data_IF_998564507779
#
_entry.id   IF_998564507779
#
_cell.length_a   1.000
_cell.length_b   1.000
_cell.length_c   1.000
_cell.angle_alpha   90.00
_cell.angle_beta   90.00
_cell.angle_gamma   90.00
#
_symmetry.space_group_name_H-M   'P 1'
#
loop_
_entity.id
_entity.type
_entity.pdbx_description
1 polymer ?
#
# COMPACT_ATOMS: atom_id res chain seq x y z
N UNK A 1 15.89 24.50 4.53
CA UNK A 1 15.72 23.47 5.54
C UNK A 1 16.47 22.18 4.72
N UNK A 2 16.85 21.27 5.50
CA UNK A 2 17.55 19.98 5.34
C UNK A 2 17.18 18.65 5.51
N UNK A 3 16.27 18.28 4.63
CA UNK A 3 15.56 17.22 4.68
C UNK A 3 16.45 15.82 5.32
N UNK A 4 15.88 15.73 6.64
CA UNK A 4 16.68 14.84 7.24
C UNK A 4 15.65 13.26 7.24
N UNK A 5 16.68 12.16 7.08
CA UNK A 5 16.40 10.99 6.80
C UNK A 5 16.30 10.28 8.49
N UNK A 6 17.11 10.82 9.44
CA UNK A 6 16.37 10.91 10.86
C UNK A 6 14.70 10.70 11.17
N UNK A 7 14.32 12.05 11.22
CA UNK A 7 13.38 12.23 11.19
C UNK A 7 12.30 10.92 10.15
N UNK A 8 12.22 11.17 8.57
CA UNK A 8 11.32 10.34 8.43
C UNK A 8 11.32 8.55 8.31
N UNK A 9 12.57 7.97 9.05
CA UNK A 9 12.50 7.07 9.55
C UNK A 9 12.57 6.99 11.04
N UNK A 10 12.17 7.33 11.75
CA UNK A 10 11.27 7.78 12.91
C UNK A 10 10.00 7.68 12.92
N UNK A 11 8.95 8.42 11.63
CA UNK A 11 7.93 8.49 11.16
C UNK A 11 7.46 6.53 10.97
N UNK A 12 8.43 6.37 10.34
CA UNK A 12 8.35 5.11 9.43
C UNK A 12 7.94 3.98 10.40
N UNK A 13 8.88 3.83 11.68
CA UNK A 13 8.97 3.24 12.71
C UNK A 13 7.72 3.11 13.70
N UNK A 14 7.31 4.52 13.58
CA UNK A 14 5.98 4.87 14.85
C UNK A 14 4.62 4.41 13.84
N UNK A 15 4.52 4.33 12.53
CA UNK A 15 3.53 4.27 11.43
C UNK A 15 3.45 2.91 11.26
N UNK A 16 4.36 1.83 11.34
CA UNK A 16 4.81 0.57 11.28
C UNK A 16 4.25 -0.27 12.37
N UNK A 17 4.33 0.68 13.83
CA UNK A 17 3.65 -0.02 14.98
C UNK A 17 2.14 0.36 14.92
N UNK A 18 2.06 1.30 14.13
CA UNK A 18 0.77 1.69 14.15
C UNK A 18 -0.51 0.89 13.40
N UNK A 19 0.42 0.34 12.21
CA UNK A 19 -0.25 -0.40 11.04
C UNK A 19 -0.54 -1.85 12.11
N UNK A 20 0.54 -2.58 12.58
CA UNK A 20 0.03 -4.02 13.14
C UNK A 20 -0.82 -3.23 13.86
N UNK A 21 -1.03 -2.45 14.92
CA UNK A 21 -1.95 -2.38 16.16
C UNK A 21 -3.52 -1.84 15.65
N UNK A 22 -3.58 -1.55 14.01
CA UNK A 22 -4.95 -1.34 13.28
C UNK A 22 -4.87 -2.76 12.53
N UNK A 23 -6.08 -3.56 13.25
CA UNK A 23 -5.77 -5.03 12.72
C UNK A 23 -6.93 -4.96 11.55
N UNK A 24 -7.78 -3.43 11.07
CA UNK A 24 -8.41 -3.41 9.77
C UNK A 24 -7.71 -3.31 8.90
N UNK A 25 -6.40 -2.24 8.83
CA UNK A 25 -5.34 -2.34 8.10
C UNK A 25 -4.40 -3.35 7.85
N UNK A 26 -4.14 -4.05 9.00
CA UNK A 26 -3.16 -5.52 8.87
C UNK A 26 -3.85 -6.13 8.40
N UNK A 27 -4.75 -6.46 8.46
CA UNK A 27 -5.86 -7.51 7.90
C UNK A 27 -6.24 -7.06 6.19
N UNK A 28 -6.25 -6.39 5.80
CA UNK A 28 -5.89 -5.94 4.46
C UNK A 28 -4.94 -5.98 4.04
N UNK A 29 -3.60 -5.86 4.55
CA UNK A 29 -2.07 -6.22 3.78
C UNK A 29 -2.24 -7.95 3.71
N UNK A 30 -2.88 -8.75 4.73
CA UNK A 30 -2.44 -10.52 4.29
C UNK A 30 -3.71 -10.82 3.57
N UNK A 31 -4.62 -9.89 3.03
CA UNK A 31 -5.58 -10.58 2.28
C UNK A 31 -4.92 -11.28 0.89
N UNK A 32 -4.15 -10.18 0.35
CA UNK A 32 -3.62 -10.73 -1.02
C UNK A 32 -2.69 -11.91 -1.32
N UNK A 33 -1.91 -11.83 0.52
CA UNK A 33 -1.22 -13.48 0.59
C UNK A 33 -1.94 -14.56 0.71
N UNK A 34 -2.96 -14.59 1.48
CA UNK A 34 -4.07 -15.44 1.41
C UNK A 34 -4.63 -15.81 0.58
N UNK A 35 -4.83 -14.90 -0.56
CA UNK A 35 -5.67 -15.22 -2.11
C UNK A 35 -4.27 -15.90 -2.47
N UNK A 36 -3.33 -15.22 -2.82
CA UNK A 36 -2.32 -15.74 -3.49
C UNK A 36 -2.11 -17.19 -3.10
N UNK A 37 -1.98 -17.50 -2.06
CA UNK A 37 -1.84 -19.01 -1.28
C UNK A 37 -3.20 -20.05 -2.03
N UNK A 38 -4.22 -19.21 -1.75
CA UNK A 38 -5.46 -20.13 -2.45
C UNK A 38 -5.65 -20.62 -3.96
N UNK A 39 -5.08 -19.37 -4.57
CA UNK A 39 -4.89 -19.33 -6.09
C UNK A 39 -4.23 -20.44 -6.16
N UNK A 40 -2.90 -20.02 -5.64
CA UNK A 40 -1.46 -20.91 -5.85
C UNK A 40 -2.07 -22.34 -6.14
N UNK A 41 -2.42 -22.72 -4.84
CA UNK A 41 -3.04 -24.18 -4.83
C UNK A 41 -4.01 -24.52 -6.25
N UNK A 42 -5.32 -23.53 -6.30
CA UNK A 42 -5.96 -23.80 -7.31
C UNK A 42 -5.37 -24.43 -8.60
N UNK A 43 -3.67 -23.89 -9.01
CA UNK A 43 -3.30 -23.79 -9.76
C UNK A 43 -3.58 -22.62 -11.06
N UNK A 44 -3.00 -21.35 -10.85
CA UNK A 44 -3.33 -20.20 -11.74
C UNK A 44 -2.57 -20.44 -13.44
N UNK A 45 -3.59 -20.90 -14.09
CA UNK A 45 -2.78 -21.22 -15.65
C UNK A 45 -3.11 -19.91 -16.25
N UNK A 46 -3.62 -18.97 -15.81
CA UNK A 46 -3.81 -17.69 -17.07
C UNK A 46 -3.01 -16.44 -16.47
N UNK A 47 -2.21 -16.05 -17.33
CA UNK A 47 -1.74 -14.37 -17.31
C UNK A 47 -2.64 -13.35 -16.13
N UNK A 48 -3.87 -13.42 -16.98
CA UNK A 48 -4.49 -12.32 -16.06
C UNK A 48 -5.09 -12.87 -13.88
N UNK A 49 -4.90 -14.41 -14.70
CA UNK A 49 -4.80 -14.65 -12.67
C UNK A 49 -3.88 -14.31 -12.21
N UNK A 50 -2.43 -14.44 -12.33
CA UNK A 50 -1.30 -13.57 -11.71
C UNK A 50 -1.44 -11.93 -11.46
N UNK A 51 -2.00 -11.57 -12.44
CA UNK A 51 -2.05 -10.10 -12.14
C UNK A 51 -3.18 -9.53 -12.06
N UNK A 52 -4.52 -10.40 -11.51
CA UNK A 52 -5.39 -10.23 -10.79
C UNK A 52 -5.20 -9.96 -9.20
N UNK A 53 -4.08 -10.96 -8.56
CA UNK A 53 -3.47 -11.18 -7.72
C UNK A 53 -2.60 -9.99 -7.14
N UNK A 54 -1.33 -9.59 -8.11
CA UNK A 54 -1.14 -8.32 -8.08
C UNK A 54 -1.76 -6.80 -8.11
N UNK A 55 -2.68 -6.65 -8.69
CA UNK A 55 -3.73 -5.74 -9.08
C UNK A 55 -4.44 -5.45 -7.59
N UNK A 56 -4.83 -6.51 -7.06
CA UNK A 56 -5.65 -6.77 -5.68
C UNK A 56 -4.28 -6.15 -4.62
N UNK A 57 -3.20 -6.82 -4.92
CA UNK A 57 -2.12 -6.26 -3.48
C UNK A 57 -2.14 -4.65 -3.66
N UNK A 58 -1.70 -4.28 -5.62
CA UNK A 58 -1.56 -2.83 -5.55
C UNK A 58 -2.65 -2.49 -4.65
N UNK A 59 -4.18 -2.18 -4.90
CA UNK A 59 -5.25 -1.82 -4.78
C UNK A 59 -5.27 -2.00 -3.04
N UNK A 60 -5.25 -3.14 -2.89
CA UNK A 60 -5.35 -3.15 -0.55
C UNK A 60 -4.61 -2.65 0.23
N UNK A 61 -3.10 -2.97 -0.98
CA UNK A 61 -2.06 -2.07 0.44
C UNK A 61 -1.29 -0.79 0.01
N UNK A 62 -0.58 -1.08 -1.86
CA UNK A 62 -0.06 0.29 -1.97
C UNK A 62 -1.06 1.65 -1.80
N UNK A 63 -2.61 0.96 -2.67
CA UNK A 63 -3.28 2.36 -2.44
C UNK A 63 -4.15 2.51 -1.21
N UNK A 64 -4.53 1.53 -0.41
CA UNK A 64 -5.68 1.44 0.82
C UNK A 64 -4.66 1.97 1.83
N UNK A 65 -3.40 1.30 2.01
CA UNK A 65 -2.70 1.72 3.39
C UNK A 65 -2.30 2.51 3.57
N UNK A 66 -1.73 2.89 2.18
CA UNK A 66 -1.57 4.82 1.76
C UNK A 66 -2.46 5.65 2.36
N UNK A 67 -3.32 5.19 2.01
CA UNK A 67 -5.01 6.24 2.19
C UNK A 67 -4.89 6.61 3.61
N UNK A 68 -5.66 4.73 4.61
CA UNK A 68 -5.36 4.91 5.82
C UNK A 68 -4.51 5.68 6.61
N UNK A 69 -3.24 5.39 6.28
CA UNK A 69 -2.04 5.75 7.35
C UNK A 69 -2.50 7.34 7.40
N UNK A 70 -3.05 8.08 6.00
CA UNK A 70 -3.13 9.16 5.87
C UNK A 70 -4.60 10.04 6.76
N UNK A 71 -5.49 9.42 6.33
CA UNK A 71 -6.58 9.34 7.15
C UNK A 71 -6.87 9.24 8.78
N UNK A 72 -5.82 8.58 9.30
CA UNK A 72 -5.71 8.02 10.64
C UNK A 72 -5.01 9.35 11.12
N UNK A 73 -4.15 9.86 10.84
CA UNK A 73 -3.44 11.29 11.26
C UNK A 73 -4.67 12.76 11.30
N UNK A 74 -5.63 12.58 10.42
CA UNK A 74 -6.68 13.36 10.39
C UNK A 74 -8.09 13.09 11.38
N UNK A 75 -8.08 11.96 11.82
CA UNK A 75 -9.07 11.20 12.50
C UNK A 75 -8.60 11.57 14.20
N UNK A 76 -6.97 11.36 14.36
CA UNK A 76 -6.57 12.23 15.54
C UNK A 76 -6.45 13.02 15.73
N UNK A 77 -6.26 14.04 14.85
CA UNK A 77 -5.71 16.09 14.73
C UNK A 77 -4.50 15.74 14.75
N UNK A 78 -3.84 14.53 14.84
CA UNK A 78 -2.86 14.50 14.85
C UNK A 78 -1.50 15.25 14.01
N UNK A 79 -2.31 15.19 12.92
CA UNK A 79 -1.48 16.22 11.39
C UNK A 79 -1.53 17.44 11.89
N UNK A 80 -2.24 18.14 12.61
CA UNK A 80 -1.96 19.54 12.99
C UNK A 80 -0.95 19.29 14.06
N UNK A 81 -0.50 18.44 14.73
CA UNK A 81 0.58 18.48 15.55
C UNK A 81 2.17 18.40 15.04
N UNK A 82 1.93 16.85 13.89
CA UNK A 82 3.05 17.15 12.95
C UNK A 82 3.51 18.32 12.16
N UNK A 83 2.69 19.45 11.95
CA UNK A 83 2.73 19.92 11.25
C UNK A 83 3.53 21.01 12.51
N UNK A 84 3.06 21.59 13.69
CA UNK A 84 3.68 22.05 14.34
C UNK A 84 5.19 21.69 15.28
N UNK A 85 5.53 20.27 14.71
CA UNK A 85 6.84 19.46 14.94
C UNK A 85 7.38 20.03 13.77
N UNK A 86 8.90 20.08 13.81
CA UNK A 86 9.95 20.70 12.96
C UNK A 86 10.36 19.45 11.61
N UNK A 87 9.42 18.71 11.53
CA UNK A 87 9.70 17.71 10.53
C UNK A 87 8.60 18.56 9.16
N UNK A 88 8.93 18.67 7.70
CA UNK A 88 8.22 18.89 6.84
C UNK A 88 7.10 18.11 6.37
N UNK A 89 6.52 18.28 5.51
CA UNK A 89 5.45 17.67 4.99
C UNK A 89 6.16 16.85 4.14
N UNK A 90 6.78 17.10 3.68
CA UNK A 90 7.55 16.49 2.81
C UNK A 90 8.20 14.73 3.32
N UNK A 91 9.04 15.12 4.46
CA UNK A 91 9.05 14.10 5.21
C UNK A 91 8.56 13.43 5.81
N UNK A 92 7.02 13.49 6.38
CA UNK A 92 5.96 12.65 6.63
C UNK A 92 5.94 12.01 5.71
N UNK A 93 5.00 12.83 4.30
CA UNK A 93 4.30 11.84 3.46
C UNK A 93 5.85 11.27 2.44
N UNK A 94 7.00 11.25 2.69
CA UNK A 94 7.97 10.55 1.96
C UNK A 94 8.29 9.30 3.46
N UNK A 95 8.37 9.68 4.56
CA UNK A 95 8.00 8.26 5.52
C UNK A 95 6.88 7.31 5.13
N UNK A 96 6.05 8.02 5.46
CA UNK A 96 4.64 7.04 5.18
C UNK A 96 4.44 6.31 3.55
N UNK A 97 4.99 7.19 2.88
CA UNK A 97 4.96 6.19 1.20
C UNK A 97 6.19 5.44 1.46
N UNK A 98 7.18 5.28 1.85
CA UNK A 98 8.34 4.15 2.23
C UNK A 98 7.80 3.26 2.85
N UNK A 99 6.44 3.16 3.57
CA UNK A 99 6.09 1.98 4.62
C UNK A 99 5.07 1.43 3.43
N UNK A 100 4.26 1.82 3.00
CA UNK A 100 3.37 1.57 1.68
C UNK A 100 4.35 1.00 1.12
N UNK A 101 5.57 1.25 0.35
CA UNK A 101 5.99 0.89 -0.63
C UNK A 101 6.84 -0.43 -0.50
N UNK A 102 7.94 -0.52 0.51
CA UNK A 102 8.51 -1.65 1.12
C UNK A 102 7.31 -2.77 1.48
N UNK A 103 6.22 -2.44 2.56
CA UNK A 103 5.39 -3.55 2.69
C UNK A 103 4.17 -3.83 1.11
N UNK A 104 3.96 -3.12 -0.30
CA UNK A 104 3.79 -3.60 -1.11
C UNK A 104 4.85 -4.48 -1.97
N UNK A 105 6.07 -4.21 -2.38
CA UNK A 105 6.79 -5.02 -2.48
C UNK A 105 7.08 -6.34 -2.03
N UNK A 106 6.92 -6.52 -0.91
CA UNK A 106 7.33 -7.54 0.07
C UNK A 106 6.00 -8.64 -0.13
N UNK A 107 4.56 -7.71 -0.12
CA UNK A 107 3.42 -8.63 -0.09
C UNK A 107 3.54 -8.90 -1.77
N UNK A 108 3.79 -8.25 -2.81
CA UNK A 108 4.22 -9.32 -4.17
C UNK A 108 5.09 -10.08 -4.45
N UNK A 109 6.08 -9.79 -3.63
CA UNK A 109 7.55 -10.62 -4.12
C UNK A 109 6.68 -11.98 -2.98
N UNK A 110 5.65 -12.12 -2.13
CA UNK A 110 5.36 -13.29 -1.26
C UNK A 110 4.03 -13.99 -2.37
N UNK A 111 3.26 -13.53 -2.80
CA UNK A 111 2.37 -13.39 -3.55
C UNK A 111 2.81 -14.37 -4.49
N UNK A 112 3.71 -13.73 -5.84
CA UNK A 112 4.50 -14.01 -6.52
C UNK A 112 5.39 -15.42 -6.70
N UNK A 113 5.27 -15.52 -5.35
CA UNK A 113 6.53 -16.95 -5.34
C UNK A 113 5.17 -18.04 -4.85
N UNK A 114 4.37 -18.01 -4.04
CA UNK A 114 2.93 -18.60 -3.73
C UNK A 114 1.68 -18.88 -4.99
N UNK A 115 2.11 -18.03 -6.15
CA UNK A 115 1.23 -18.68 -7.42
C UNK A 115 2.09 -19.12 -8.26
N UNK A 116 3.78 -19.24 -8.22
CA UNK A 116 4.90 -20.29 -8.96
C UNK A 116 4.64 -18.91 -10.29
N UNK A 117 4.53 -18.18 -9.88
CA UNK A 117 5.02 -16.89 -11.43
C UNK A 117 6.21 -16.62 -11.51
N UNK A 118 6.26 -17.48 -12.95
CA UNK A 118 7.56 -17.01 -14.34
C UNK A 118 7.51 -15.61 -15.03
N UNK A 119 8.31 -14.52 -14.77
CA UNK A 119 8.27 -13.95 -15.50
C UNK A 119 9.16 -13.92 -16.96
N UNK A 120 8.31 -13.10 -18.32
CA UNK A 120 9.36 -13.59 -19.20
C UNK A 120 10.27 -12.74 -19.06
N UNK A 121 10.45 -11.34 -18.32
CA UNK A 121 11.08 -10.34 -18.17
C UNK A 121 11.26 -10.04 -17.14
N UNK A 122 12.09 -10.34 -16.15
CA UNK A 122 12.11 -10.08 -14.78
C UNK A 122 12.99 -8.44 -14.71
N UNK A 123 13.37 -8.36 -15.31
CA UNK A 123 13.70 -6.83 -14.73
C UNK A 123 12.88 -5.56 -15.78
N UNK A 124 12.34 -5.87 -16.77
CA UNK A 124 11.03 -5.41 -17.51
C UNK A 124 9.92 -5.49 -16.29
N UNK A 125 9.33 -6.43 -15.87
CA UNK A 125 8.45 -6.38 -14.94
C UNK A 125 8.82 -5.98 -13.31
N UNK A 126 10.01 -6.03 -13.18
CA UNK A 126 10.18 -5.97 -11.92
C UNK A 126 9.98 -4.06 -11.85
N UNK A 127 10.54 -3.56 -12.97
CA UNK A 127 10.48 -2.08 -13.15
C UNK A 127 9.15 -1.77 -13.55
N UNK A 128 8.31 -2.34 -14.28
CA UNK A 128 6.74 -2.11 -14.56
C UNK A 128 6.19 -2.28 -13.03
N UNK A 129 6.32 -3.53 -11.91
CA UNK A 129 5.40 -3.15 -10.68
C UNK A 129 6.03 -1.91 -9.78
N UNK A 130 7.28 -1.85 -9.60
CA UNK A 130 7.77 -0.82 -9.18
C UNK A 130 7.21 0.78 -9.49
N UNK A 131 7.00 1.08 -10.51
CA UNK A 131 6.16 1.93 -11.48
C UNK A 131 4.68 1.68 -10.85
N UNK A 132 4.04 1.02 -11.30
CA UNK A 132 2.75 0.63 -10.41
C UNK A 132 2.66 0.77 -9.12
N UNK A 133 3.97 0.31 -7.94
CA UNK A 133 3.55 1.18 -6.69
C UNK A 133 3.56 2.50 -6.82
N UNK A 134 4.38 3.10 -7.00
CA UNK A 134 4.06 4.87 -6.89
C UNK A 134 3.10 5.06 -7.40
N UNK A 135 2.72 4.61 -8.54
CA UNK A 135 1.47 5.63 -8.80
C UNK A 135 -0.14 4.76 -8.21
N UNK A 136 -0.14 3.83 -7.46
CA UNK A 136 -1.37 3.42 -6.37
C UNK A 136 -1.21 3.99 -5.04
N UNK A 137 0.37 3.99 -5.00
CA UNK A 137 0.97 4.92 -3.53
C UNK A 137 0.33 6.97 -3.89
N UNK A 138 0.76 7.21 -4.95
CA UNK A 138 0.17 8.63 -5.83
C UNK A 138 -1.22 8.27 -5.41
N UNK A 139 -2.14 7.72 -5.73
CA UNK A 139 -3.61 7.67 -5.53
C UNK A 139 -3.69 7.18 -4.19
N UNK A 140 -3.69 6.36 -3.57
CA UNK A 140 -3.52 6.42 -2.31
C UNK A 140 -3.44 7.52 -1.44
N UNK A 141 -2.21 8.54 -1.60
CA UNK A 141 -2.43 9.45 -1.09
C UNK A 141 -3.37 10.60 -0.90
N UNK A 142 -3.99 10.90 -2.28
CA UNK A 142 -5.01 11.63 -2.92
C UNK A 142 -6.42 11.14 -1.81
N UNK A 143 -6.52 10.07 -2.24
CA UNK A 143 -7.59 9.59 -1.55
C UNK A 143 -7.40 10.10 0.19
N UNK A 144 -6.50 9.57 0.65
CA UNK A 144 -5.93 9.89 1.73
C UNK A 144 -6.01 11.00 2.17
N UNK A 145 -5.97 12.11 1.48
CA UNK A 145 -6.12 13.23 1.80
C UNK A 145 -7.42 14.15 1.30
N UNK A 146 -8.17 13.36 0.68
CA UNK A 146 -9.63 13.70 1.14
C UNK A 146 -10.82 13.53 2.08
N UNK A 147 -9.72 11.92 2.61
CA UNK A 147 -10.68 11.19 3.61
C UNK A 147 -10.72 12.25 4.92
N UNK A 148 -11.40 11.76 6.09
CA UNK A 148 -11.42 12.72 6.85
C UNK A 148 -11.37 11.19 7.72
N UNK A 149 -11.89 9.99 8.10
CA UNK A 149 -11.45 9.00 8.73
C UNK A 149 -10.73 7.78 8.28
N UNK A 150 -10.22 6.65 8.54
CA UNK A 150 -10.25 5.24 8.37
C UNK A 150 -11.08 4.65 7.49
N UNK A 151 -12.33 4.73 8.31
CA UNK A 151 -13.75 3.79 7.38
C UNK A 151 -14.45 4.79 6.20
N UNK A 152 -13.77 5.87 6.36
CA UNK A 152 -14.40 6.64 4.94
C UNK A 152 -13.42 6.47 3.90
N UNK A 153 -11.66 5.90 4.44
CA UNK A 153 -11.38 5.73 3.38
C UNK A 153 -10.98 4.27 2.72
N UNK A 154 -12.04 3.44 3.52
CA UNK A 154 -12.20 1.93 3.17
C UNK A 154 -13.24 2.10 2.11
N UNK A 155 -14.49 2.90 2.22
CA UNK A 155 -15.34 3.14 1.18
C UNK A 155 -15.39 3.86 0.13
N UNK A 156 -14.09 4.91 0.38
CA UNK A 156 -13.50 5.39 -0.79
C UNK A 156 -12.74 4.80 -1.55
N UNK A 157 -12.07 3.50 -1.50
CA UNK A 157 -10.97 2.63 -2.09
C UNK A 157 -12.17 1.66 -2.88
N UNK A 158 -13.39 1.08 -2.58
CA UNK A 158 -14.03 0.26 -2.76
C UNK A 158 -14.18 0.41 -4.67
N UNK A 159 -14.47 1.47 -4.84
CA UNK A 159 -14.82 1.80 -6.60
C UNK A 159 -13.54 1.70 -7.47
N UNK A 160 -12.63 1.96 -6.85
CA UNK A 160 -11.11 1.70 -7.59
C UNK A 160 -10.60 -0.08 -7.48
N UNK A 161 -10.89 -0.63 -6.00
CA UNK A 161 -10.44 -2.02 -6.08
C UNK A 161 -11.16 -2.69 -7.02
N UNK A 162 -12.31 -2.33 -7.17
CA UNK A 162 -13.40 -2.69 -8.26
C UNK A 162 -12.97 -2.87 -9.47
N UNK A 163 -12.70 -1.82 -10.13
CA UNK A 163 -12.41 -1.41 -11.45
C UNK A 163 -10.64 -1.56 -12.06
N UNK A 164 -10.16 -1.58 -10.69
CA UNK A 164 -8.45 -2.10 -11.08
C UNK A 164 -8.23 -3.93 -10.88
N UNK A 165 -9.11 -4.29 -9.95
CA UNK A 165 -8.74 -5.92 -9.87
C UNK A 165 -9.88 -6.93 -10.68
N UNK A 166 -10.65 -6.31 -11.26
CA UNK A 166 -11.70 -7.09 -11.90
C UNK A 166 -12.04 -6.41 -12.94
N UNK A 167 -11.34 -5.38 -13.65
CA UNK A 167 -11.43 -4.96 -15.29
C UNK A 167 -10.10 -5.12 -15.57
N UNK A 168 -9.55 -5.73 -15.53
CA UNK A 168 -7.92 -6.42 -16.08
C UNK A 168 -8.29 -8.02 -16.75
#
# INVERSE_FOLDING_TARGET
MIFSLKRSMAIFQKDYKDVIKNYFVSTSALMPILLAAFYGRMGVETISGHYMVFNLTLCLVAAYVQCALIAEEKEKNTLRGLMLSPASTLEILAGKSLLSFIGTAIIILISAFLIEYKPMDLVVISLAMVLSILFYIGLGTLLGLLTKSVMEASVVIMPFFGLFSFGS
#
